data_IF_876178735952
#
_entry.id   IF_876178735952
#
_cell.length_a   1.000
_cell.length_b   1.000
_cell.length_c   1.000
_cell.angle_alpha   90.00
_cell.angle_beta   90.00
_cell.angle_gamma   90.00
#
_symmetry.space_group_name_H-M   'P 1'
#
loop_
_entity.id
_entity.type
_entity.pdbx_description
1 polymer ?
#
# COMPACT_ATOMS: atom_id res chain seq x y z
N UNK A 1 35.20 -22.10 48.27
CA UNK A 1 36.19 -22.63 47.54
C UNK A 1 35.32 -22.01 45.89
N UNK A 2 36.46 -21.39 45.28
CA UNK A 2 35.63 -20.96 44.46
C UNK A 2 36.05 -22.05 42.85
N UNK A 3 34.62 -21.79 42.32
CA UNK A 3 34.34 -22.49 41.13
C UNK A 3 34.94 -21.78 39.82
N UNK A 4 35.58 -22.28 38.44
CA UNK A 4 36.63 -21.65 37.71
C UNK A 4 35.28 -20.83 36.65
N UNK A 5 35.45 -20.10 35.91
CA UNK A 5 34.62 -19.85 34.93
C UNK A 5 34.99 -20.84 33.77
N UNK A 6 33.96 -20.38 32.77
CA UNK A 6 33.89 -21.26 31.62
C UNK A 6 34.34 -20.57 30.49
N UNK A 7 35.01 -21.44 29.30
CA UNK A 7 35.79 -21.20 28.21
C UNK A 7 34.92 -20.23 26.99
N UNK A 8 35.03 -19.19 26.62
CA UNK A 8 34.62 -18.88 25.70
C UNK A 8 35.30 -19.72 25.06
N UNK A 9 34.33 -20.13 23.35
CA UNK A 9 34.48 -20.76 22.29
C UNK A 9 34.26 -19.43 21.09
N UNK A 10 35.48 -19.50 19.91
CA UNK A 10 36.01 -18.66 19.13
C UNK A 10 34.88 -18.35 17.73
N UNK A 11 34.61 -16.81 17.71
CA UNK A 11 33.84 -16.82 16.46
C UNK A 11 34.60 -17.11 15.63
N UNK A 12 34.41 -17.82 14.57
CA UNK A 12 34.53 -17.77 13.06
C UNK A 12 34.94 -16.48 12.39
N UNK A 13 35.85 -16.31 11.73
CA UNK A 13 36.91 -14.78 11.33
C UNK A 13 36.39 -14.60 9.61
N UNK A 14 35.47 -15.79 9.11
CA UNK A 14 35.34 -15.55 8.26
C UNK A 14 34.07 -15.20 7.21
N UNK A 15 32.78 -14.14 8.27
CA UNK A 15 32.24 -13.38 8.24
C UNK A 15 32.29 -11.97 8.65
N UNK A 16 33.36 -11.85 8.88
CA UNK A 16 33.71 -10.39 8.67
C UNK A 16 34.15 -9.35 7.69
N UNK A 17 35.14 -10.59 6.99
CA UNK A 17 35.85 -10.57 6.07
C UNK A 17 35.05 -9.45 4.27
N UNK A 18 34.15 -10.32 4.63
CA UNK A 18 32.84 -10.24 3.74
C UNK A 18 31.73 -9.03 3.59
N UNK A 19 31.99 -8.39 4.82
CA UNK A 19 30.88 -7.36 4.86
C UNK A 19 31.84 -6.01 5.01
N UNK A 20 33.31 -5.72 5.64
CA UNK A 20 34.07 -4.65 4.88
C UNK A 20 34.56 -4.73 3.58
N UNK A 21 34.70 -5.76 2.93
CA UNK A 21 35.12 -5.07 1.21
C UNK A 21 33.73 -4.26 0.47
N UNK A 22 32.59 -5.22 1.08
CA UNK A 22 31.38 -4.41 0.33
C UNK A 22 31.32 -2.74 1.04
N UNK A 23 31.32 -2.36 2.21
CA UNK A 23 31.79 -1.25 2.78
C UNK A 23 32.76 -0.13 1.97
N UNK A 24 33.92 -0.91 1.72
CA UNK A 24 34.68 -0.15 1.25
C UNK A 24 34.56 0.32 -0.29
N UNK A 25 33.47 -0.86 -1.44
CA UNK A 25 33.59 -0.53 -2.76
C UNK A 25 32.16 0.78 -2.55
N UNK A 26 31.42 1.07 -1.77
CA UNK A 26 30.46 1.71 -1.68
C UNK A 26 31.30 2.93 -1.05
N UNK A 27 31.83 3.27 -0.39
CA UNK A 27 32.23 4.63 -0.14
C UNK A 27 33.21 5.09 -1.23
N UNK A 28 33.70 3.95 -2.25
CA UNK A 28 34.92 4.67 -3.11
C UNK A 28 33.82 5.20 -4.33
N UNK A 29 32.48 4.68 -4.55
CA UNK A 29 31.29 4.99 -5.12
C UNK A 29 30.88 6.32 -5.24
N UNK A 30 30.17 6.54 -3.64
CA UNK A 30 30.14 7.56 -3.07
C UNK A 30 31.28 8.87 -3.28
N UNK A 31 32.26 8.65 -3.33
CA UNK A 31 33.57 9.86 -3.66
C UNK A 31 33.60 9.92 -4.87
N UNK A 32 33.15 9.02 -5.85
CA UNK A 32 32.82 9.40 -7.20
C UNK A 32 31.95 10.01 -7.66
N UNK A 33 30.65 10.05 -7.43
CA UNK A 33 29.51 10.96 -7.13
C UNK A 33 29.77 12.25 -6.90
N UNK A 34 30.43 12.51 -5.49
CA UNK A 34 30.42 14.07 -4.46
C UNK A 34 31.42 14.70 -5.42
N UNK A 35 32.66 13.97 -6.35
CA UNK A 35 33.52 14.71 -6.79
C UNK A 35 32.81 15.54 -8.31
N UNK A 36 32.01 14.59 -8.53
CA UNK A 36 31.02 14.95 -10.06
C UNK A 36 30.45 16.42 -9.91
N UNK A 37 29.48 16.06 -8.73
CA UNK A 37 28.57 17.17 -8.65
C UNK A 37 29.46 18.69 -7.78
N UNK A 38 30.29 18.83 -7.43
CA UNK A 38 31.40 19.77 -7.29
C UNK A 38 31.70 20.50 -8.13
N UNK A 39 31.93 19.73 -9.77
CA UNK A 39 32.43 20.10 -11.01
C UNK A 39 31.69 20.96 -11.79
N UNK A 40 30.44 21.67 -11.75
CA UNK A 40 29.22 22.71 -12.55
C UNK A 40 29.19 24.08 -11.75
N UNK A 41 29.07 24.13 -10.78
CA UNK A 41 29.33 25.53 -10.13
C UNK A 41 30.15 26.25 -10.01
N UNK A 42 31.33 26.75 -10.99
CA UNK A 42 32.29 27.26 -11.09
C UNK A 42 32.72 28.26 -12.20
N UNK A 43 31.61 29.18 -12.42
CA UNK A 43 32.43 30.43 -13.49
C UNK A 43 31.06 31.78 -13.54
N UNK A 44 31.24 32.68 -12.71
CA UNK A 44 29.91 34.14 -12.96
C UNK A 44 31.78 34.86 -13.09
N UNK A 45 30.99 35.83 -13.60
CA UNK A 45 31.15 37.16 -14.24
C UNK A 45 32.07 37.09 -15.53
N UNK A 46 31.98 38.13 -16.44
CA UNK A 46 31.43 39.58 -16.48
C UNK A 46 30.71 40.37 -17.79
N UNK A 47 29.96 40.98 -18.04
CA UNK A 47 30.18 42.24 -18.90
C UNK A 47 28.71 42.82 -18.96
N UNK A 48 28.53 43.76 -18.01
CA UNK A 48 27.86 45.40 -18.19
C UNK A 48 27.27 45.60 -19.64
N UNK A 49 25.38 46.17 -19.20
CA UNK A 49 25.16 47.53 -20.00
C UNK A 49 25.26 47.53 -21.74
N UNK A 50 23.65 47.81 -21.78
CA UNK A 50 22.96 48.75 -22.31
C UNK A 50 21.78 49.27 -22.60
N UNK A 51 20.64 50.40 -22.53
CA UNK A 51 19.44 50.48 -22.45
C UNK A 51 19.46 51.02 -23.56
N UNK A 52 17.73 50.63 -23.76
CA UNK A 52 16.99 51.52 -24.42
C UNK A 52 15.31 50.64 -24.45
N UNK A 53 14.30 51.66 -23.73
CA UNK A 53 13.10 52.23 -23.35
C UNK A 53 11.61 51.12 -24.76
N UNK A 54 11.21 51.16 -24.29
CA UNK A 54 9.38 51.22 -24.77
C UNK A 54 8.81 51.18 -26.08
N UNK A 55 7.26 50.46 -25.63
CA UNK A 55 6.59 49.49 -26.16
C UNK A 55 4.90 49.72 -27.15
N UNK A 56 4.67 49.34 -27.83
CA UNK A 56 3.10 49.27 -28.61
C UNK A 56 2.59 47.87 -28.41
N UNK A 57 1.51 48.50 -27.50
CA UNK A 57 -0.19 47.42 -28.07
C UNK A 57 -0.28 47.20 -28.93
N UNK A 58 -0.90 46.03 -30.07
CA UNK A 58 -2.23 46.53 -30.55
C UNK A 58 -3.16 45.10 -30.58
N UNK A 59 -4.26 45.76 -30.44
CA UNK A 59 -5.36 44.80 -30.80
C UNK A 59 -5.78 44.49 -32.02
N UNK A 60 -6.43 43.47 -32.48
CA UNK A 60 -7.93 43.46 -33.20
C UNK A 60 -8.51 41.89 -33.27
N UNK A 61 -9.91 42.42 -33.33
CA UNK A 61 -10.81 41.26 -32.90
C UNK A 61 -11.39 40.74 -34.32
N UNK A 62 -12.23 39.77 -34.27
CA UNK A 62 -13.37 39.15 -35.56
C UNK A 62 -12.66 38.85 -36.90
N UNK A 63 -13.21 38.48 -37.95
CA UNK A 63 -14.44 37.52 -37.92
C UNK A 63 -14.80 36.30 -39.15
N UNK A 64 -15.41 35.46 -38.60
CA UNK A 64 -16.43 34.64 -39.32
C UNK A 64 -16.96 34.98 -40.30
N UNK A 65 -17.95 33.65 -40.32
CA UNK A 65 -18.86 33.28 -42.02
C UNK A 65 -18.10 32.02 -42.25
N UNK A 66 -18.62 30.55 -42.88
CA UNK A 66 -20.18 30.11 -42.77
C UNK A 66 -19.68 29.55 -44.36
N UNK A 67 -20.39 28.13 -44.62
CA UNK A 67 -21.13 27.44 -45.46
C UNK A 67 -20.18 25.95 -45.61
N UNK A 68 -21.14 24.91 -45.65
CA UNK A 68 -22.51 24.93 -46.12
C UNK A 68 -22.36 23.76 -47.12
N UNK A 69 -22.73 22.66 -47.24
CA UNK A 69 -22.63 21.10 -48.62
C UNK A 69 -22.89 20.45 -48.03
N UNK A 70 -23.87 19.29 -47.82
CA UNK A 70 -23.67 17.76 -47.97
C UNK A 70 -24.05 17.09 -49.67
N UNK A 71 -24.52 15.91 -49.18
CA UNK A 71 -24.74 15.32 -50.62
C UNK A 71 -23.46 14.35 -50.76
N UNK A 72 -23.13 12.93 -51.08
CA UNK A 72 -24.11 11.95 -51.63
C UNK A 72 -23.76 11.20 -52.40
N UNK A 73 -23.85 10.06 -52.16
CA UNK A 73 -24.17 8.53 -52.90
C UNK A 73 -22.69 8.35 -53.92
N UNK A 74 -22.95 7.00 -53.95
CA UNK A 74 -22.38 6.24 -55.31
C UNK A 74 -21.31 4.77 -54.94
N UNK A 75 -21.82 3.99 -55.30
CA UNK A 75 -21.08 2.35 -55.09
C UNK A 75 -19.73 2.22 -56.44
N UNK A 76 -18.86 1.30 -55.64
CA UNK A 76 -18.52 0.09 -56.84
C UNK A 76 -17.41 -0.73 -56.19
N UNK A 77 -17.15 -2.31 -56.77
CA UNK A 77 -17.22 -3.02 -56.03
C UNK A 77 -15.37 -3.33 -56.02
N UNK A 78 -14.92 -4.23 -55.17
CA UNK A 78 -13.92 -4.99 -55.52
C UNK A 78 -14.00 -6.51 -53.91
N UNK A 79 -14.23 -7.56 -54.66
CA UNK A 79 -14.15 -8.64 -54.36
C UNK A 79 -12.19 -9.08 -53.77
N UNK A 80 -12.50 -9.65 -52.68
CA UNK A 80 -11.37 -11.04 -52.52
C UNK A 80 -11.63 -11.72 -51.47
N UNK A 81 -11.14 -12.79 -51.61
CA UNK A 81 -11.74 -14.36 -51.09
C UNK A 81 -11.75 -14.83 -49.72
N UNK A 82 -12.82 -15.33 -49.41
CA UNK A 82 -12.83 -15.99 -48.14
C UNK A 82 -12.55 -17.56 -47.60
N UNK A 83 -11.33 -18.08 -47.14
CA UNK A 83 -11.41 -19.89 -47.15
C UNK A 83 -12.05 -20.02 -45.76
N UNK A 84 -13.05 -20.97 -46.18
CA UNK A 84 -13.66 -21.87 -44.44
C UNK A 84 -12.40 -23.04 -44.36
N UNK A 85 -12.48 -23.29 -43.24
CA UNK A 85 -11.94 -24.16 -42.87
C UNK A 85 -13.22 -24.54 -41.79
N UNK A 86 -13.42 -26.45 -41.82
CA UNK A 86 -14.63 -27.05 -41.49
C UNK A 86 -13.66 -27.66 -40.17
N UNK A 87 -14.87 -27.00 -38.80
CA UNK A 87 -14.79 -27.46 -37.56
C UNK A 87 -16.05 -28.76 -37.49
N UNK A 88 -14.70 -30.00 -36.59
CA UNK A 88 -15.52 -31.29 -36.45
C UNK A 88 -15.51 -31.45 -35.28
N UNK A 89 -17.16 -31.74 -34.51
CA UNK A 89 -17.20 -32.20 -33.27
C UNK A 89 -16.21 -33.62 -32.74
N UNK A 90 -16.78 -34.28 -31.78
CA UNK A 90 -16.37 -35.66 -31.61
C UNK A 90 -17.54 -35.35 -30.40
N UNK A 91 -18.03 -36.94 -30.13
CA UNK A 91 -19.39 -37.57 -29.59
C UNK A 91 -18.77 -38.11 -28.24
N UNK A 92 -19.21 -38.09 -27.49
CA UNK A 92 -19.77 -39.14 -25.98
C UNK A 92 -18.81 -39.99 -26.00
N UNK A 93 -18.71 -40.20 -24.34
CA UNK A 93 -18.84 -41.00 -23.55
C UNK A 93 -18.89 -43.18 -23.45
N UNK A 94 -17.96 -44.08 -23.91
CA UNK A 94 -17.94 -44.90 -23.07
C UNK A 94 -16.53 -44.71 -21.71
N UNK A 95 -16.94 -46.14 -20.59
CA UNK A 95 -16.28 -46.33 -19.50
C UNK A 95 -15.42 -47.09 -19.79
N UNK A 96 -13.99 -46.92 -19.11
CA UNK A 96 -13.18 -48.37 -18.96
C UNK A 96 -12.16 -48.05 -17.99
N UNK A 97 -12.46 -48.85 -16.89
CA UNK A 97 -11.68 -49.45 -15.40
C UNK A 97 -9.80 -48.86 -15.52
N UNK A 98 -9.35 -47.93 -14.76
CA UNK A 98 -7.91 -48.08 -14.92
C UNK A 98 -7.76 -48.13 -12.92
N UNK A 99 -7.33 -50.13 -13.16
CA UNK A 99 -6.26 -49.53 -11.47
C UNK A 99 -5.64 -49.02 -11.09
N UNK A 100 -5.57 -48.41 -10.23
CA UNK A 100 -4.86 -47.82 -8.88
C UNK A 100 -3.46 -48.71 -8.78
N UNK A 101 -2.37 -47.82 -9.31
CA UNK A 101 -0.82 -47.95 -8.70
C UNK A 101 -0.43 -47.46 -7.58
N UNK A 102 0.39 -47.87 -6.53
CA UNK A 102 0.78 -47.10 -5.12
C UNK A 102 1.40 -45.75 -5.24
N UNK A 103 1.06 -45.44 -4.81
CA UNK A 103 1.81 -43.90 -4.48
C UNK A 103 2.97 -44.03 -3.67
N UNK A 104 4.06 -44.07 -4.28
CA UNK A 104 5.37 -43.81 -3.53
C UNK A 104 5.98 -42.66 -3.05
N UNK A 105 5.78 -42.57 -1.82
CA UNK A 105 6.79 -42.14 -1.09
C UNK A 105 8.19 -41.62 -1.37
N UNK A 106 8.30 -40.33 -2.02
CA UNK A 106 9.59 -39.98 -2.46
C UNK A 106 9.54 -38.45 -1.35
N UNK A 107 10.59 -38.64 -0.35
CA UNK A 107 11.00 -36.93 0.58
C UNK A 107 11.29 -36.19 -0.65
N UNK A 108 11.25 -35.01 -0.39
CA UNK A 108 11.61 -33.47 -1.27
C UNK A 108 12.65 -33.71 -1.61
N UNK A 109 13.10 -33.43 -2.86
CA UNK A 109 14.23 -33.36 -3.53
C UNK A 109 14.41 -31.73 -3.29
N UNK A 110 15.85 -31.88 -2.65
CA UNK A 110 16.76 -30.48 -2.77
C UNK A 110 16.52 -29.90 -3.80
N UNK A 111 15.77 -29.21 -4.52
CA UNK A 111 16.09 -28.47 -6.00
C UNK A 111 17.14 -27.50 -5.62
N UNK A 112 18.25 -27.34 -6.70
CA UNK A 112 19.33 -26.41 -6.71
C UNK A 112 18.53 -25.36 -7.22
N UNK A 113 19.03 -24.21 -6.89
CA UNK A 113 18.31 -22.63 -7.13
C UNK A 113 18.37 -22.18 -8.33
N UNK A 114 17.64 -22.33 -9.22
CA UNK A 114 17.59 -21.52 -10.85
C UNK A 114 18.25 -20.01 -10.71
N UNK A 115 19.08 -20.32 -11.32
CA UNK A 115 19.88 -18.92 -11.51
C UNK A 115 19.85 -17.88 -12.41
N UNK A 116 19.59 -16.99 -12.84
CA UNK A 116 19.34 -15.42 -13.52
C UNK A 116 20.78 -15.78 -14.94
N UNK A 117 20.75 -14.74 -15.78
CA UNK A 117 21.86 -14.58 -16.96
C UNK A 117 23.06 -14.18 -16.51
N UNK A 118 23.08 -14.04 -14.91
CA UNK A 118 24.64 -13.50 -14.32
C UNK A 118 25.07 -14.56 -13.75
N UNK A 119 24.38 -16.06 -13.43
CA UNK A 119 24.38 -17.05 -12.15
C UNK A 119 24.30 -16.72 -11.23
N UNK A 120 23.44 -15.65 -10.78
CA UNK A 120 23.04 -15.33 -9.75
C UNK A 120 21.84 -16.18 -9.17
N UNK A 121 21.72 -16.83 -7.87
CA UNK A 121 20.30 -17.75 -7.57
C UNK A 121 19.29 -16.14 -7.98
N UNK A 122 18.00 -16.40 -8.54
CA UNK A 122 16.88 -15.82 -8.83
C UNK A 122 16.25 -15.89 -7.76
N UNK A 123 16.52 -14.66 -7.33
CA UNK A 123 15.36 -14.35 -5.97
C UNK A 123 13.86 -14.23 -6.23
N UNK A 124 13.38 -15.52 -5.18
CA UNK A 124 11.81 -16.21 -5.10
C UNK A 124 10.86 -15.15 -3.94
N UNK A 125 10.49 -15.37 -3.97
CA UNK A 125 9.37 -14.42 -2.61
C UNK A 125 9.80 -14.92 -1.46
N UNK A 126 10.19 -16.06 -1.54
CA UNK A 126 10.88 -16.89 -0.17
C UNK A 126 12.19 -16.39 0.45
N UNK A 127 13.11 -15.71 -0.62
CA UNK A 127 14.27 -15.40 -0.29
C UNK A 127 13.82 -13.79 0.26
N UNK A 128 13.13 -13.02 -0.32
CA UNK A 128 13.14 -12.06 -0.26
C UNK A 128 12.23 -11.82 1.47
N UNK A 129 10.96 -13.22 1.52
CA UNK A 129 10.48 -12.87 2.52
C UNK A 129 10.34 -14.39 2.62
N UNK A 130 11.19 -14.85 3.83
CA UNK A 130 11.22 -15.81 4.41
C UNK A 130 10.03 -16.41 5.31
N UNK A 131 9.84 -17.57 5.20
CA UNK A 131 8.89 -18.17 6.08
C UNK A 131 9.01 -17.87 8.11
N UNK A 132 7.97 -17.82 8.35
CA UNK A 132 8.30 -17.24 10.11
C UNK A 132 8.75 -18.44 11.11
N UNK A 133 9.64 -18.58 11.96
CA UNK A 133 10.21 -19.31 12.50
C UNK A 133 8.52 -20.34 12.95
N UNK A 134 9.01 -21.67 13.08
CA UNK A 134 7.44 -22.48 13.62
C UNK A 134 6.99 -22.34 14.67
N UNK A 135 7.90 -21.76 15.75
CA UNK A 135 7.22 -21.58 17.19
C UNK A 135 6.70 -19.86 17.07
N UNK A 136 6.81 -19.23 16.27
CA UNK A 136 5.97 -18.14 16.10
C UNK A 136 4.20 -18.26 16.59
N UNK A 137 3.86 -17.95 17.45
CA UNK A 137 2.65 -17.92 17.93
C UNK A 137 1.87 -16.91 17.18
N UNK A 138 0.35 -17.34 16.36
CA UNK A 138 -0.45 -16.92 16.01
C UNK A 138 -1.79 -17.42 16.12
N UNK A 139 -2.48 -16.38 16.96
CA UNK A 139 -3.76 -16.24 17.36
C UNK A 139 -4.99 -16.07 16.24
N UNK A 140 -5.57 -17.13 15.53
CA UNK A 140 -6.89 -16.14 14.54
C UNK A 140 -7.86 -15.79 15.79
N UNK A 141 -8.80 -15.24 15.48
CA UNK A 141 -10.31 -15.08 15.82
C UNK A 141 -10.74 -16.50 16.08
N UNK A 142 -11.27 -16.75 17.40
CA UNK A 142 -12.13 -17.94 17.66
C UNK A 142 -13.62 -18.09 17.13
N UNK A 143 -14.34 -16.83 17.12
CA UNK A 143 -15.26 -16.85 16.88
C UNK A 143 -15.89 -15.54 15.68
N UNK A 144 -17.19 -15.74 15.13
CA UNK A 144 -17.46 -14.31 14.38
C UNK A 144 -18.23 -13.35 15.09
N UNK A 145 -18.00 -13.81 16.48
CA UNK A 145 -18.32 -12.38 16.76
C UNK A 145 -17.15 -11.19 17.75
N UNK A 146 -17.95 -10.14 17.70
CA UNK A 146 -16.87 -8.96 18.35
C UNK A 146 -16.23 -9.41 19.26
N UNK A 147 -15.25 -9.56 19.99
CA UNK A 147 -14.83 -9.72 21.42
C UNK A 147 -15.03 -8.44 22.47
N UNK A 148 -15.39 -8.52 23.76
CA UNK A 148 -15.65 -7.83 24.84
C UNK A 148 -14.85 -6.97 25.03
N UNK A 149 -14.96 -5.88 25.12
CA UNK A 149 -14.18 -4.34 25.12
C UNK A 149 -12.86 -4.69 26.23
N UNK A 150 -13.17 -5.66 27.26
CA UNK A 150 -11.96 -5.72 28.15
C UNK A 150 -11.30 -7.20 27.14
N UNK A 151 -11.54 -7.85 26.66
CA UNK A 151 -10.74 -8.72 25.72
C UNK A 151 -10.01 -8.18 25.06
N UNK A 152 -10.40 -7.05 24.16
CA UNK A 152 -10.10 -6.00 22.38
C UNK A 152 -9.04 -5.12 23.63
N UNK A 153 -9.43 -4.60 24.88
CA UNK A 153 -8.09 -4.11 25.38
C UNK A 153 -7.03 -4.74 26.08
N UNK A 154 -7.29 -6.35 26.17
CA UNK A 154 -5.71 -6.79 26.21
C UNK A 154 -5.20 -7.59 25.59
N UNK A 155 -5.76 -7.84 24.30
CA UNK A 155 -4.92 -7.96 22.90
C UNK A 155 -4.64 -6.76 22.03
N UNK A 156 -4.94 -5.38 22.26
CA UNK A 156 -4.53 -4.08 21.94
C UNK A 156 -2.98 -4.02 22.95
N UNK A 157 -3.12 -4.30 24.08
CA UNK A 157 -1.93 -3.45 24.95
C UNK A 157 -0.73 -3.33 24.90
N UNK A 158 -0.48 -4.17 23.65
CA UNK A 158 1.04 -3.46 23.58
C UNK A 158 1.03 -2.75 22.14
N UNK A 159 0.11 -2.51 21.30
CA UNK A 159 -0.07 -1.77 20.30
C UNK A 159 -0.72 -0.36 20.28
N UNK A 160 -0.75 0.70 19.63
CA UNK A 160 -1.30 1.77 19.48
C UNK A 160 -2.89 1.77 20.13
N UNK A 161 -2.53 2.50 21.32
CA UNK A 161 -4.15 2.69 21.97
C UNK A 161 -4.98 2.94 21.43
N UNK A 162 -6.06 2.37 21.47
CA UNK A 162 -7.41 3.01 20.61
C UNK A 162 -8.67 3.54 22.04
N UNK A 163 -9.41 4.35 21.43
CA UNK A 163 -10.34 4.99 22.20
C UNK A 163 -11.54 3.85 22.64
N UNK A 164 -11.37 2.59 22.53
CA UNK A 164 -12.69 2.05 23.04
C UNK A 164 -13.70 2.09 24.00
N UNK A 165 -13.57 3.01 25.00
CA UNK A 165 -14.42 3.37 25.86
C UNK A 165 -15.53 4.64 25.02
N UNK A 166 -14.82 5.86 24.49
CA UNK A 166 -15.95 6.75 24.13
C UNK A 166 -16.06 6.99 23.13
N UNK A 167 -15.41 5.77 21.74
CA UNK A 167 -16.00 5.51 20.62
C UNK A 167 -16.74 4.51 20.53
N UNK A 168 -16.79 3.38 20.82
CA UNK A 168 -17.41 2.22 21.15
C UNK A 168 -18.08 1.55 22.19
N UNK A 169 -19.69 1.51 21.94
CA UNK A 169 -20.34 0.48 23.19
C UNK A 169 -19.84 -1.08 23.43
N UNK A 170 -20.22 -1.55 24.48
CA UNK A 170 -20.10 -3.03 24.40
C UNK A 170 -20.06 -4.18 23.74
N UNK A 171 -21.21 -3.77 22.64
CA UNK A 171 -21.03 -4.94 21.06
C UNK A 171 -20.50 -3.63 20.01
N UNK A 172 -19.34 -3.16 20.34
CA UNK A 172 -18.26 -2.47 19.14
C UNK A 172 -19.00 -1.85 18.20
N UNK A 173 -20.38 -1.54 18.45
CA UNK A 173 -20.93 -0.15 17.59
C UNK A 173 -20.41 1.23 18.28
N UNK A 174 -20.48 2.02 17.15
CA UNK A 174 -20.16 3.37 17.47
C UNK A 174 -21.13 4.22 18.15
N UNK A 175 -20.26 4.85 18.94
CA UNK A 175 -21.24 5.63 20.01
C UNK A 175 -22.06 7.38 19.42
N UNK A 176 -21.42 7.45 18.43
CA UNK A 176 -21.00 8.69 17.66
C UNK A 176 -21.40 7.88 16.12
N UNK A 177 -22.98 8.15 15.52
CA UNK A 177 -22.87 8.07 14.66
C UNK A 177 -22.23 8.87 13.53
N UNK A 178 -22.10 8.25 12.49
CA UNK A 178 -22.02 9.31 10.81
C UNK A 178 -22.73 10.28 10.78
N UNK A 179 -23.07 11.17 9.59
CA UNK A 179 -23.34 12.18 9.26
C UNK A 179 -25.18 12.14 8.42
N UNK A 180 -24.94 10.61 7.60
CA UNK A 180 -26.13 9.95 7.57
C UNK A 180 -27.01 8.94 8.37
N UNK A 181 -26.20 9.36 9.64
CA UNK A 181 -27.04 8.22 10.59
C UNK A 181 -26.14 6.95 10.81
N UNK A 182 -25.51 6.41 9.84
CA UNK A 182 -24.57 5.11 10.46
C UNK A 182 -24.02 5.06 11.28
N UNK A 183 -23.99 4.28 11.89
CA UNK A 183 -22.63 3.83 13.15
C UNK A 183 -21.29 2.84 12.54
N UNK A 184 -20.44 3.30 13.37
CA UNK A 184 -18.93 2.33 12.73
C UNK A 184 -19.73 1.04 13.79
N UNK A 185 -18.84 0.28 12.96
CA UNK A 185 -18.96 -1.92 13.76
C UNK A 185 -17.60 -1.87 13.24
N UNK A 186 -16.91 -2.22 14.60
CA UNK A 186 -15.74 -2.88 15.21
C UNK A 186 -15.26 -4.68 15.05
N UNK A 187 -14.90 -5.00 14.08
CA UNK A 187 -14.97 -6.32 13.87
C UNK A 187 -13.43 -6.90 14.05
N UNK A 188 -13.14 -7.90 14.85
CA UNK A 188 -11.85 -8.44 15.02
C UNK A 188 -11.55 -9.85 13.59
N UNK A 189 -10.39 -9.58 12.54
CA UNK A 189 -10.01 -10.35 12.06
C UNK A 189 -9.26 -11.24 12.65
N UNK A 190 -8.29 -10.86 13.36
CA UNK A 190 -6.98 -11.78 13.69
C UNK A 190 -6.99 -11.72 15.46
N UNK A 191 -6.40 -12.00 16.27
CA UNK A 191 -5.87 -11.77 17.93
C UNK A 191 -4.30 -11.27 18.16
N UNK A 192 -3.87 -11.83 17.24
CA UNK A 192 -2.26 -11.81 17.94
C UNK A 192 -1.68 -12.55 16.84
N UNK A 193 -0.77 -11.68 15.67
CA UNK A 193 -1.07 -9.90 16.03
C UNK A 193 -2.44 -9.62 15.60
N UNK A 194 -3.22 -8.38 15.91
CA UNK A 194 -4.22 -7.75 15.97
C UNK A 194 -4.57 -6.87 14.50
N UNK A 195 -4.96 -7.84 13.84
CA UNK A 195 -6.04 -7.19 12.66
C UNK A 195 -7.65 -6.67 12.99
N UNK A 196 -8.12 -5.61 12.31
CA UNK A 196 -9.62 -5.29 13.01
C UNK A 196 -10.19 -4.49 11.81
N UNK A 197 -11.49 -4.86 11.52
CA UNK A 197 -12.04 -4.04 10.51
C UNK A 197 -12.82 -2.93 10.83
N UNK A 198 -12.98 -1.85 10.68
CA UNK A 198 -14.31 -0.80 10.91
C UNK A 198 -15.06 -0.60 10.05
N UNK A 199 -16.17 -1.44 9.96
CA UNK A 199 -17.49 -1.09 8.65
C UNK A 199 -17.94 0.09 9.08
N UNK A 200 -18.62 1.05 7.98
CA UNK A 200 -19.04 2.21 7.91
C UNK A 200 -18.36 3.35 8.70
N UNK A 201 -17.00 3.09 8.94
CA UNK A 201 -15.38 4.61 8.42
C UNK A 201 -16.03 5.41 8.67
N UNK A 202 -16.45 5.39 6.92
CA UNK A 202 -16.59 6.37 6.09
C UNK A 202 -18.27 6.06 5.46
N UNK A 203 -18.65 7.46 5.41
CA UNK A 203 -20.21 7.20 4.44
C UNK A 203 -19.99 7.03 3.10
N UNK A 204 -20.59 7.13 2.05
CA UNK A 204 -20.30 6.93 0.36
C UNK A 204 -20.20 8.60 0.24
N UNK A 205 -20.58 9.47 1.16
CA UNK A 205 -20.54 11.04 0.62
C UNK A 205 -19.03 11.60 1.11
N UNK A 206 -18.35 10.76 2.12
CA UNK A 206 -16.78 11.23 2.62
C UNK A 206 -16.44 10.00 1.40
N UNK A 207 -16.04 8.95 1.13
CA UNK A 207 -15.78 8.17 0.22
C UNK A 207 -15.52 9.05 -1.26
N UNK A 208 -16.64 9.36 -1.95
CA UNK A 208 -17.13 10.28 -2.89
C UNK A 208 -15.63 11.51 -3.10
N UNK A 209 -15.77 12.04 -1.65
CA UNK A 209 -15.15 13.28 -1.41
C UNK A 209 -13.83 13.24 -1.39
N UNK A 210 -12.95 11.72 -0.55
CA UNK A 210 -11.75 11.19 -1.00
C UNK A 210 -11.58 10.95 -2.50
N UNK A 211 -12.14 10.59 -3.02
CA UNK A 211 -12.10 10.17 -4.86
C UNK A 211 -12.18 11.21 -5.28
N UNK A 212 -12.77 12.11 -5.55
CA UNK A 212 -12.88 13.50 -6.48
C UNK A 212 -11.43 13.92 -5.88
N UNK A 213 -10.49 14.25 -4.88
CA UNK A 213 -9.37 14.32 -4.87
C UNK A 213 -8.39 13.80 -5.83
N UNK A 214 -8.25 12.89 -5.88
CA UNK A 214 -7.49 12.02 -7.03
C UNK A 214 -8.43 12.43 -8.59
N UNK A 215 -9.36 12.25 -8.71
CA UNK A 215 -10.17 12.65 -10.06
C UNK A 215 -10.45 13.91 -10.84
N UNK A 216 -10.74 15.07 -9.83
CA UNK A 216 -10.65 16.06 -9.84
C UNK A 216 -9.27 16.97 -10.58
N UNK A 217 -8.04 16.50 -10.53
CA UNK A 217 -6.47 16.59 -11.06
C UNK A 217 -6.20 16.72 -12.93
N UNK A 218 -7.18 15.15 -13.13
CA UNK A 218 -7.18 14.72 -14.39
C UNK A 218 -7.82 16.24 -15.36
N UNK A 219 -8.18 17.78 -14.64
CA UNK A 219 -8.54 18.83 -15.65
C UNK A 219 -7.73 19.73 -15.23
N UNK A 220 -6.94 19.72 -13.83
CA UNK A 220 -6.76 21.32 -13.52
C UNK A 220 -5.57 20.80 -12.70
N UNK A 221 -3.63 21.58 -12.86
CA UNK A 221 -2.61 21.67 -12.21
C UNK A 221 -2.45 22.11 -11.05
N UNK A 222 -3.63 22.77 -10.23
CA UNK A 222 -3.24 23.74 -8.90
C UNK A 222 -3.96 23.00 -7.94
N UNK A 223 -4.03 21.89 -8.29
CA UNK A 223 -5.02 21.31 -6.72
C UNK A 223 -3.81 20.88 -5.36
N UNK A 224 -2.62 21.08 -5.56
CA UNK A 224 -1.27 20.85 -4.09
C UNK A 224 -1.18 19.21 -4.08
N UNK A 225 -2.10 18.46 -4.70
CA UNK A 225 -1.46 16.84 -4.59
C UNK A 225 -0.25 16.60 -4.94
N UNK A 226 0.64 15.53 -4.90
CA UNK A 226 1.87 15.12 -5.36
C UNK A 226 1.02 13.66 -5.63
N UNK A 227 1.32 13.71 -7.42
CA UNK A 227 0.92 12.54 -7.51
C UNK A 227 2.21 11.38 -8.16
N UNK A 228 2.16 10.51 -7.52
CA UNK A 228 3.60 9.14 -7.81
C UNK A 228 3.03 8.30 -8.61
N UNK A 229 3.49 7.64 -9.64
CA UNK A 229 3.06 6.25 -10.04
C UNK A 229 4.73 6.12 -9.65
N UNK A 230 3.81 4.66 -9.16
CA UNK A 230 4.52 4.15 -8.04
C UNK A 230 5.08 2.39 -8.91
N UNK A 231 5.42 3.02 -10.40
CA UNK A 231 6.10 1.35 -10.81
C UNK A 231 7.37 2.00 -10.14
N UNK A 232 8.46 0.90 -9.67
CA UNK A 232 9.08 0.70 -9.11
C UNK A 232 10.32 0.73 -10.10
N UNK A 233 10.90 1.96 -10.27
CA UNK A 233 12.10 2.01 -11.11
C UNK A 233 13.26 1.14 -9.96
N UNK A 234 13.76 0.56 -10.97
CA UNK A 234 14.84 -0.64 -10.42
C UNK A 234 14.52 -1.95 -9.70
N UNK A 235 13.40 -3.04 -10.33
CA UNK A 235 12.93 -4.30 -9.81
C UNK A 235 14.11 -5.61 -9.93
N UNK A 236 15.60 -5.07 -9.89
CA UNK A 236 16.21 -5.75 -9.25
C UNK A 236 16.77 -5.38 -7.75
N UNK A 237 16.58 -4.36 -6.74
CA UNK A 237 16.67 -3.91 -5.79
C UNK A 237 15.47 -3.73 -5.28
N UNK A 238 14.09 -3.63 -5.47
CA UNK A 238 13.45 -3.31 -4.63
C UNK A 238 12.86 -4.75 -3.94
N UNK A 239 12.65 -4.87 -2.71
CA UNK A 239 11.98 -5.77 -2.04
C UNK A 239 10.27 -5.99 -2.63
N UNK A 240 9.45 -5.16 -2.84
CA UNK A 240 8.05 -5.32 -3.35
C UNK A 240 7.78 -4.06 -4.92
N UNK A 241 6.97 -4.86 -5.49
CA UNK A 241 6.25 -4.52 -6.53
C UNK A 241 5.04 -3.55 -5.89
N UNK A 242 4.81 -2.75 -6.41
CA UNK A 242 3.40 -1.63 -6.76
C UNK A 242 3.68 -1.13 -8.10
N UNK A 243 2.06 -1.32 -8.00
CA UNK A 243 1.87 -0.76 -9.34
C UNK A 243 0.60 0.14 -9.73
N UNK A 244 0.36 0.28 -8.53
CA UNK A 244 -0.73 2.05 -8.60
C UNK A 244 -0.31 3.05 -8.71
N UNK A 245 -1.42 4.19 -8.85
CA UNK A 245 -1.21 5.64 -8.48
C UNK A 245 -1.57 6.08 -6.98
N UNK A 246 -0.68 6.90 -6.95
CA UNK A 246 -0.79 7.29 -5.45
C UNK A 246 -0.60 8.94 -5.81
N UNK A 247 -1.60 9.36 -4.95
CA UNK A 247 -1.81 10.93 -4.64
C UNK A 247 -1.55 10.99 -3.30
N UNK A 248 -0.39 12.30 -2.84
CA UNK A 248 -0.20 12.51 -1.66
C UNK A 248 -1.28 13.73 -1.31
N UNK A 249 -1.71 13.96 -0.21
CA UNK A 249 -3.02 14.86 0.16
C UNK A 249 -2.00 15.95 0.75
N UNK A 250 -2.63 16.88 0.94
CA UNK A 250 -2.48 17.95 2.27
C UNK A 250 -3.13 17.31 3.54
N UNK A 251 -2.78 18.05 4.24
CA UNK A 251 -4.22 17.72 5.75
C UNK A 251 -5.03 18.24 5.56
N UNK A 252 -5.13 19.34 5.11
CA UNK A 252 -6.41 20.39 5.13
C UNK A 252 -7.04 20.00 4.20
N UNK A 253 -6.58 19.03 2.88
CA UNK A 253 -8.03 18.10 2.28
C UNK A 253 -8.46 16.70 2.92
N UNK A 254 -8.18 16.64 3.64
CA UNK A 254 -9.02 15.46 4.27
C UNK A 254 -8.90 15.60 5.62
N UNK A 255 -9.67 16.66 6.20
CA UNK A 255 -10.33 16.91 7.66
C UNK A 255 -11.04 16.15 8.31
N UNK A 256 -11.82 15.23 7.45
CA UNK A 256 -12.71 14.38 7.87
C UNK A 256 -12.34 13.11 8.40
N UNK A 257 -10.87 12.39 7.20
CA UNK A 257 -9.81 11.11 7.51
C UNK A 257 -9.18 11.41 8.82
N UNK A 258 -8.75 12.79 9.35
CA UNK A 258 -7.53 13.32 10.14
C UNK A 258 -8.50 12.87 11.46
N UNK A 259 -9.42 13.78 11.58
CA UNK A 259 -10.69 13.77 12.91
C UNK A 259 -10.99 12.64 12.81
N UNK A 260 -11.59 11.54 12.38
CA UNK A 260 -12.05 10.52 12.53
C UNK A 260 -10.75 9.42 13.14
N UNK A 261 -9.71 8.96 12.30
CA UNK A 261 -8.49 8.71 13.03
C UNK A 261 -7.83 9.39 14.18
N UNK A 262 -7.83 10.35 14.30
CA UNK A 262 -7.27 11.05 15.96
C UNK A 262 -8.71 10.55 17.25
N UNK A 263 -10.16 10.77 16.75
CA UNK A 263 -11.05 10.02 17.67
C UNK A 263 -10.79 8.58 17.71
N UNK A 264 -10.47 7.49 17.17
CA UNK A 264 -10.10 6.63 17.05
C UNK A 264 -8.76 5.90 18.02
N UNK A 265 -7.97 6.59 17.58
CA UNK A 265 -6.84 6.91 18.47
C UNK A 265 -6.43 7.60 19.89
N UNK A 266 -7.73 7.11 20.89
CA UNK A 266 -7.27 8.70 21.98
C UNK A 266 -7.16 9.90 21.54
N UNK A 267 -7.61 10.55 20.53
CA UNK A 267 -7.52 12.11 20.13
C UNK A 267 -5.76 12.34 19.75
N UNK A 268 -5.25 11.05 19.71
CA UNK A 268 -3.68 11.09 18.71
C UNK A 268 -3.19 12.53 18.15
N UNK A 269 -2.44 13.40 18.84
CA UNK A 269 -1.97 14.40 17.85
C UNK A 269 -1.32 14.08 16.40
N UNK A 270 -1.80 14.63 15.09
CA UNK A 270 -1.67 15.22 14.27
C UNK A 270 -0.75 14.84 13.59
N UNK A 271 0.61 15.68 14.58
CA UNK A 271 1.70 15.33 14.23
C UNK A 271 2.13 14.06 14.39
N UNK A 272 1.83 12.57 15.30
CA UNK A 272 2.01 11.38 14.48
C UNK A 272 1.20 10.41 13.01
N UNK A 273 0.41 11.85 12.52
CA UNK A 273 0.18 11.15 11.12
C UNK A 273 0.54 11.67 9.97
N UNK A 274 1.56 9.95 9.07
CA UNK A 274 1.61 10.45 7.88
C UNK A 274 0.90 11.43 6.80
N UNK A 275 1.76 11.83 5.64
CA UNK A 275 0.98 12.50 4.51
C UNK A 275 -0.14 11.15 4.52
N UNK A 276 -1.57 11.77 3.90
CA UNK A 276 -2.73 10.87 3.68
C UNK A 276 -2.35 10.47 2.34
N UNK A 277 -2.87 9.22 1.78
CA UNK A 277 -2.66 9.00 0.65
C UNK A 277 -4.20 8.52 -0.37
N UNK A 278 -4.57 9.08 -1.50
CA UNK A 278 -5.42 8.58 -2.06
C UNK A 278 -4.65 7.58 -3.03
N UNK A 279 -4.87 6.45 -3.29
CA UNK A 279 -4.27 5.21 -3.97
C UNK A 279 -5.36 4.83 -4.86
N UNK A 280 -4.76 4.44 -6.47
CA UNK A 280 -5.76 3.96 -6.79
C UNK A 280 -5.48 2.43 -7.83
N UNK A 281 -5.96 1.29 -8.27
CA UNK A 281 -5.55 0.22 -8.67
C UNK A 281 -6.31 0.31 -9.60
N UNK A 282 -5.84 0.36 -11.25
CA UNK A 282 -6.27 -0.63 -11.98
C UNK A 282 -6.29 -2.23 -12.75
N UNK A 283 -7.46 -2.68 -13.63
CA UNK A 283 -7.25 -3.53 -13.67
C UNK A 283 -5.94 -3.99 -14.16
N UNK A 284 -5.45 -5.50 -13.34
CA UNK A 284 -3.81 -6.34 -13.19
C UNK A 284 -3.24 -5.39 -12.25
N UNK A 285 -3.01 -4.15 -11.66
CA UNK A 285 -2.71 -3.50 -10.75
C UNK A 285 -2.69 -4.01 -9.22
N UNK A 286 -1.61 -4.33 -8.51
CA UNK A 286 -1.34 -5.01 -7.57
C UNK A 286 -0.32 -4.07 -6.75
N UNK A 287 -0.33 -4.47 -4.96
CA UNK A 287 0.74 -4.14 -4.18
C UNK A 287 1.35 -5.47 -4.05
N UNK A 288 2.55 -5.96 -4.51
CA UNK A 288 2.91 -7.16 -4.04
C UNK A 288 3.19 -7.19 -2.49
N UNK A 289 3.71 -8.55 -2.11
CA UNK A 289 4.12 -8.57 -0.51
C UNK A 289 5.15 -7.45 -0.11
N UNK A 290 4.38 -7.07 1.10
CA UNK A 290 5.71 -6.04 1.73
C UNK A 290 5.51 -5.83 3.11
N UNK A 291 5.87 -5.32 3.92
CA UNK A 291 6.02 -4.81 5.17
C UNK A 291 6.02 -3.24 4.94
N UNK A 292 4.55 -2.11 6.23
CA UNK A 292 4.49 -1.08 6.22
C UNK A 292 6.02 -0.24 7.10
N UNK A 293 6.57 -1.12 7.59
CA UNK A 293 7.76 -0.75 8.41
C UNK A 293 8.86 0.12 7.59
N UNK A 294 9.18 1.47 8.79
CA UNK A 294 10.13 2.53 8.20
C UNK A 294 11.51 1.82 8.00
N UNK A 295 12.56 1.78 7.19
CA UNK A 295 13.42 1.29 7.18
C UNK A 295 14.05 1.77 8.13
N UNK A 296 15.35 1.22 8.97
CA UNK A 296 16.02 1.79 10.25
C UNK A 296 17.12 2.89 10.03
N UNK A 297 17.25 3.54 8.69
CA UNK A 297 17.83 4.48 8.14
C UNK A 297 17.40 5.67 8.30
N UNK A 298 15.75 6.00 8.29
CA UNK A 298 14.46 6.84 8.22
C UNK A 298 13.99 6.68 9.39
N UNK A 299 14.50 6.49 9.98
CA UNK A 299 13.31 6.57 11.83
C UNK A 299 14.19 7.67 12.81
N UNK A 300 14.61 8.73 12.03
CA UNK A 300 14.74 10.04 12.64
C UNK A 300 13.63 10.90 12.08
N UNK A 301 12.11 10.37 11.07
CA UNK A 301 11.44 11.44 11.12
C UNK A 301 10.45 10.69 11.56
N UNK A 302 9.69 10.70 12.71
CA UNK A 302 8.53 9.81 12.98
C UNK A 302 8.72 8.43 13.89
N UNK A 303 9.83 7.78 13.80
CA UNK A 303 9.96 6.55 14.39
C UNK A 303 9.24 5.80 13.30
N UNK A 304 9.24 4.23 13.92
CA UNK A 304 8.29 3.40 13.49
C UNK A 304 6.76 3.57 13.24
N UNK A 305 6.50 3.06 12.28
CA UNK A 305 5.00 3.07 12.01
C UNK A 305 4.26 2.00 12.67
N UNK A 306 3.31 2.34 13.88
CA UNK A 306 2.99 1.77 14.54
C UNK A 306 1.60 0.93 14.38
N UNK A 307 0.63 1.60 13.17
CA UNK A 307 -0.41 1.45 12.79
C UNK A 307 -0.59 1.93 11.12
N UNK A 308 -1.68 1.10 10.58
CA UNK A 308 -1.79 1.33 9.22
C UNK A 308 -3.22 1.42 9.05
N UNK A 309 -3.59 2.52 8.83
CA UNK A 309 -5.43 2.96 8.46
C UNK A 309 -5.35 3.05 6.70
N UNK A 310 -6.55 1.63 6.57
CA UNK A 310 -6.65 1.61 4.80
C UNK A 310 -8.18 1.92 4.82
N UNK A 311 -8.64 3.14 4.23
CA UNK A 311 -10.49 3.08 4.48
C UNK A 311 -10.48 2.23 2.76
N UNK A 312 -11.49 1.59 2.17
CA UNK A 312 -12.25 1.53 1.07
C UNK A 312 -12.66 2.43 0.52
N UNK A 313 -12.83 3.02 -0.56
CA UNK A 313 -13.38 4.49 -0.78
C UNK A 313 -14.40 4.12 -2.18
N UNK A 314 -14.38 2.39 -2.80
CA UNK A 314 -15.06 1.74 -3.54
C UNK A 314 -15.56 0.18 -3.29
N UNK A 315 -16.12 -0.08 -3.75
CA UNK A 315 -16.89 -1.95 -3.43
C UNK A 315 -16.23 -2.62 -4.68
N UNK A 316 -15.26 -3.76 -4.95
CA UNK A 316 -15.43 -4.59 -5.55
C UNK A 316 -16.31 -5.96 -5.39
N UNK A 317 -16.38 -6.92 -6.13
CA UNK A 317 -16.94 -8.42 -5.90
C UNK A 317 -15.67 -9.06 -5.82
N UNK A 318 -16.22 -10.15 -4.77
CA UNK A 318 -15.41 -10.96 -4.66
C UNK A 318 -14.29 -11.58 -5.89
N UNK A 319 -14.83 -11.91 -7.04
CA UNK A 319 -14.21 -12.75 -8.25
C UNK A 319 -13.62 -11.12 -9.00
N UNK A 320 -13.46 -10.16 -8.46
CA UNK A 320 -12.78 -8.82 -8.91
C UNK A 320 -11.34 -8.90 -8.48
N UNK A 321 -11.58 -9.46 -7.12
CA UNK A 321 -10.17 -9.76 -5.94
C UNK A 321 -9.49 -8.46 -5.67
N UNK A 322 -8.49 -7.61 -5.26
CA UNK A 322 -8.35 -6.27 -4.60
C UNK A 322 -8.81 -6.60 -3.22
N UNK A 323 -8.22 -7.69 -2.63
CA UNK A 323 -8.37 -8.01 -1.12
C UNK A 323 -7.34 -7.48 -0.70
N UNK A 324 -6.89 -7.25 0.45
CA UNK A 324 -5.82 -6.76 1.74
C UNK A 324 -5.20 -7.97 2.36
N UNK A 325 -4.57 -9.09 1.56
CA UNK A 325 -4.53 -10.18 2.05
C UNK A 325 -2.99 -10.28 3.45
N UNK A 326 -3.04 -11.09 4.41
CA UNK A 326 -1.87 -11.05 5.28
C UNK A 326 -1.32 -12.44 5.22
N UNK A 327 -0.25 -13.05 4.75
CA UNK A 327 0.49 -13.97 4.43
C UNK A 327 0.40 -15.29 5.29
N UNK A 328 0.22 -14.83 6.46
CA UNK A 328 0.63 -16.09 8.08
C UNK A 328 -0.53 -15.87 8.45
N UNK A 329 -1.22 -14.86 8.46
CA UNK A 329 -2.15 -14.79 9.46
C UNK A 329 -3.65 -15.69 8.76
N UNK A 330 -3.82 -16.39 9.80
CA UNK A 330 -5.26 -17.52 9.41
C UNK A 330 -6.77 -17.06 10.16
N UNK A 331 -7.93 -16.58 8.71
CA UNK A 331 -8.92 -16.25 9.30
C UNK A 331 -10.12 -16.61 10.43
N UNK A 332 -9.15 -18.18 10.82
CA UNK A 332 -10.23 -19.16 12.02
C UNK A 332 -9.41 -20.09 12.25
N UNK A 333 -9.34 -20.66 13.34
CA UNK A 333 -8.91 -21.55 14.02
C UNK A 333 -9.20 -23.32 13.66
N UNK A 334 -9.86 -23.63 12.34
CA UNK A 334 -10.71 -24.42 11.57
C UNK A 334 -9.51 -24.67 10.98
N UNK A 335 -9.61 -26.43 10.43
CA UNK A 335 -8.74 -26.68 9.46
C UNK A 335 -8.58 -26.34 8.11
N UNK A 336 -7.99 -25.10 7.90
CA UNK A 336 -8.57 -25.09 6.80
C UNK A 336 -7.03 -23.59 6.15
N UNK A 337 -6.92 -23.00 4.74
CA UNK A 337 -5.35 -22.57 4.78
C UNK A 337 -6.01 -21.17 4.43
N UNK A 338 -7.17 -20.45 4.81
CA UNK A 338 -7.53 -19.24 4.44
C UNK A 338 -6.94 -18.08 5.54
N UNK A 339 -6.13 -17.52 4.35
CA UNK A 339 -5.36 -16.56 4.87
C UNK A 339 -6.60 -15.14 5.19
N UNK A 340 -6.27 -14.48 6.64
CA UNK A 340 -7.12 -13.23 6.80
C UNK A 340 -6.99 -11.87 5.51
N UNK A 341 -7.95 -12.00 4.58
CA UNK A 341 -8.37 -11.39 3.18
C UNK A 341 -9.62 -10.33 3.85
N UNK A 342 -9.23 -8.96 3.85
CA UNK A 342 -10.22 -8.19 3.81
C UNK A 342 -10.61 -7.42 2.38
N UNK A 343 -11.64 -7.56 2.18
CA UNK A 343 -12.27 -7.53 0.65
C UNK A 343 -12.62 -6.35 0.61
N UNK A 344 -12.86 -5.25 -0.31
CA UNK A 344 -12.35 -3.95 -0.71
C UNK A 344 -14.18 -3.67 -0.39
N UNK A 345 -14.56 -3.24 0.45
CA UNK A 345 -16.94 -2.72 0.97
C UNK A 345 -16.37 -1.17 1.03
N UNK A 346 -16.97 -0.32 0.33
CA UNK A 346 -16.79 1.18 0.37
C UNK A 346 -17.44 1.91 1.67
N UNK A 347 -16.51 2.47 2.21
CA UNK A 347 -16.30 2.94 3.40
C UNK A 347 -15.59 2.09 4.84
N UNK A 348 -15.51 0.95 4.17
CA UNK A 348 -15.46 0.29 5.27
C UNK A 348 -13.23 0.52 5.80
N UNK A 349 -12.65 0.27 6.99
CA UNK A 349 -11.35 0.36 7.42
C UNK A 349 -11.02 -0.18 7.78
N UNK A 350 -9.68 -0.82 7.20
CA UNK A 350 -8.91 -1.76 7.92
C UNK A 350 -7.73 -1.30 8.70
N UNK A 351 -7.81 -1.62 9.62
CA UNK A 351 -6.39 -1.05 10.85
C UNK A 351 -5.60 -2.52 11.53
N UNK A 352 -4.34 -2.22 11.26
CA UNK A 352 -3.16 -3.18 11.19
C UNK A 352 -2.16 -2.50 12.08
N UNK A 353 -0.91 -3.01 12.71
CA UNK A 353 -0.15 -2.89 13.57
C UNK A 353 1.26 -3.63 12.93
N UNK A 354 1.85 -2.53 12.20
CA UNK A 354 3.26 -3.02 11.70
C UNK A 354 4.16 -3.26 12.64
N UNK A 355 4.28 -2.52 13.60
CA UNK A 355 4.85 -2.22 15.00
C UNK A 355 4.16 -2.50 16.25
N UNK A 356 4.39 -3.15 17.21
CA UNK A 356 3.94 -3.05 18.79
C UNK A 356 4.67 -0.88 18.96
N UNK A 357 3.49 -0.55 20.42
CA UNK A 357 3.55 0.73 20.68
C UNK A 357 5.07 1.26 20.58
N UNK A 358 5.74 0.27 21.28
CA UNK A 358 7.21 0.59 21.29
C UNK A 358 8.25 1.05 19.91
N UNK A 359 7.73 0.74 18.69
CA UNK A 359 8.40 0.76 17.79
C UNK A 359 9.15 -0.76 16.92
N UNK A 360 8.96 -1.47 17.89
CA UNK A 360 9.46 -2.86 17.59
C UNK A 360 8.60 -3.61 16.41
N UNK A 361 8.92 -3.86 15.50
CA UNK A 361 8.38 -4.16 14.18
C UNK A 361 7.62 -5.74 14.28
N UNK A 362 6.82 -6.23 13.30
CA UNK A 362 6.25 -6.90 13.43
C UNK A 362 6.23 -8.01 12.27
N UNK A 363 6.81 -9.32 12.25
CA UNK A 363 6.94 -9.73 10.69
C UNK A 363 5.55 -10.60 10.45
N UNK A 364 4.85 -10.71 11.29
CA UNK A 364 3.48 -11.59 10.93
C UNK A 364 2.46 -10.93 10.31
N UNK A 365 3.08 -8.94 10.16
CA UNK A 365 2.45 -8.81 9.39
C UNK A 365 2.75 -8.52 7.79
N UNK A 366 3.19 -9.14 7.27
CA UNK A 366 3.67 -9.57 5.78
C UNK A 366 2.56 -9.60 4.97
N UNK A 367 1.88 -8.05 4.00
CA UNK A 367 0.38 -8.15 3.22
C UNK A 367 0.81 -7.88 2.22
N UNK A 368 0.00 -8.01 1.18
CA UNK A 368 -0.23 -7.51 0.04
C UNK A 368 -1.74 -7.44 -0.44
N UNK A 369 -1.59 -6.39 -1.40
CA UNK A 369 -2.98 -5.96 -2.20
C UNK A 369 -3.00 -6.72 -3.00
N UNK A 370 -4.32 -7.70 -3.39
CA UNK A 370 -4.63 -8.84 -4.54
C UNK A 370 -4.42 -7.53 -5.63
N UNK A 371 -4.14 -8.64 -6.94
CA UNK A 371 -4.34 -8.16 -8.07
C UNK A 371 -5.71 -7.93 -8.30
N UNK A 372 -6.51 -6.56 -9.18
CA UNK A 372 -7.28 -6.88 -9.48
C UNK A 372 -7.62 -7.46 -10.85
N UNK A 373 -8.76 -8.19 -11.02
CA UNK A 373 -8.73 -9.00 -11.97
C UNK A 373 -9.17 -8.25 -13.27
N UNK A 374 -8.55 -8.20 -14.83
CA UNK A 374 -8.95 -7.79 -15.59
C UNK A 374 -9.95 -7.19 -16.23
N UNK A 375 -10.84 -8.17 -15.72
CA UNK A 375 -12.64 -7.62 -15.98
C UNK A 375 -13.09 -6.89 -14.77
N UNK A 376 -12.61 -6.32 -14.49
CA UNK A 376 -12.96 -5.75 -13.24
C UNK A 376 -13.98 -4.50 -13.41
N UNK A 377 -15.06 -4.63 -12.93
CA UNK A 377 -15.81 -3.47 -13.14
C UNK A 377 -15.67 -2.05 -13.54
N UNK A 378 -14.86 -2.05 -11.92
CA UNK A 378 -14.35 -0.20 -11.45
C UNK A 378 -12.71 -0.40 -11.41
N UNK A 379 -11.72 0.31 -11.22
CA UNK A 379 -10.29 0.37 -9.92
C UNK A 379 -10.95 0.70 -8.88
N UNK A 380 -10.35 -0.16 -7.83
CA UNK A 380 -9.49 -0.33 -6.52
C UNK A 380 -9.69 1.61 -6.08
N UNK A 381 -10.34 1.94 -5.53
CA UNK A 381 -9.69 3.57 -4.65
C UNK A 381 -9.56 3.02 -3.46
N UNK A 382 -8.45 3.89 -2.09
CA UNK A 382 -8.56 3.55 -1.46
C UNK A 382 -7.99 4.99 -0.55
N UNK A 383 -8.05 5.11 0.58
CA UNK A 383 -7.66 6.16 1.23
C UNK A 383 -6.59 5.57 2.16
N UNK A 384 -5.18 5.95 2.76
CA UNK A 384 -4.41 5.24 3.49
C UNK A 384 -3.60 6.66 4.31
N UNK A 385 -3.88 5.85 5.91
CA UNK A 385 -2.86 6.81 6.87
C UNK A 385 -1.81 5.87 7.21
N UNK A 386 -0.82 6.23 7.80
CA UNK A 386 0.05 5.64 8.51
C UNK A 386 0.24 6.75 9.95
N UNK A 387 0.48 5.74 10.86
CA UNK A 387 0.60 6.69 12.06
C UNK A 387 1.99 6.09 13.17
N UNK A 388 2.69 6.86 12.76
CA UNK A 388 4.20 6.77 13.48
C UNK A 388 4.19 7.16 14.96
N UNK A 389 5.25 6.25 15.93
CA UNK A 389 5.16 6.63 17.34
C UNK A 389 5.58 7.41 18.08
N UNK A 390 6.10 8.47 17.08
CA UNK A 390 6.74 9.94 17.33
C UNK A 390 6.43 10.80 16.46
N UNK A 391 6.46 12.26 16.68
CA UNK A 391 6.16 13.30 15.90
C UNK A 391 6.63 13.24 14.71
N UNK A 392 6.13 13.01 13.33
CA UNK A 392 6.07 12.89 12.09
C UNK A 392 6.55 14.63 11.57
N UNK A 393 7.76 14.36 10.77
CA UNK A 393 7.39 15.82 9.96
C UNK A 393 7.34 15.63 8.59
N UNK A 394 6.23 16.58 7.78
CA UNK A 394 5.83 16.59 6.95
C UNK A 394 6.72 16.82 5.52
N UNK A 395 6.84 15.66 4.60
CA UNK A 395 7.80 16.21 3.48
C UNK A 395 7.45 16.47 2.04
N UNK A 396 5.83 15.82 2.02
CA UNK A 396 4.88 15.82 0.35
C UNK A 396 3.65 16.41 0.84
N UNK A 397 3.15 16.86 -0.20
CA UNK A 397 3.78 17.88 -0.92
C UNK A 397 4.15 19.09 -0.35
N UNK A 398 4.81 19.73 -1.15
CA UNK A 398 5.20 21.02 -0.75
C UNK A 398 3.88 22.04 0.07
N UNK A 399 4.59 22.61 1.17
CA UNK A 399 4.16 23.15 2.16
C UNK A 399 3.31 22.55 2.65
N UNK A 400 3.04 20.83 2.90
CA UNK A 400 2.15 20.14 3.51
C UNK A 400 2.49 20.57 5.16
N UNK A 401 1.05 20.57 6.04
CA UNK A 401 1.97 21.37 7.43
C UNK A 401 0.38 20.28 8.30
N UNK A 402 1.08 19.88 9.69
CA UNK A 402 -0.37 19.55 10.21
C UNK A 402 -1.35 20.72 10.54
N UNK A 403 -0.02 21.98 10.82
CA UNK A 403 -1.30 23.49 11.48
C UNK A 403 -2.00 23.59 11.01
N UNK A 404 -1.71 23.85 9.55
CA UNK A 404 -3.28 23.87 8.41
C UNK A 404 -4.41 23.00 8.66
N UNK A 405 -4.08 22.28 9.28
CA UNK A 405 -5.11 21.35 9.11
C UNK A 405 -6.27 21.37 10.10
N UNK A 406 -5.71 21.61 11.67
CA UNK A 406 -6.01 21.93 12.76
C UNK A 406 -7.27 22.49 13.11
N UNK A 407 -7.65 23.58 12.02
CA UNK A 407 -9.02 24.06 12.74
C UNK A 407 -10.13 23.88 11.69
N UNK A 408 -9.13 23.08 10.72
CA UNK A 408 -10.24 22.11 9.99
C UNK A 408 -10.94 20.86 10.65
N UNK A 409 -10.02 20.34 10.96
CA UNK A 409 -10.41 18.88 12.11
C UNK A 409 -11.32 19.19 13.13
N UNK A 410 -10.83 20.43 13.69
CA UNK A 410 -11.87 21.29 15.03
C UNK A 410 -13.30 21.09 14.48
N UNK A 411 -13.65 21.44 13.59
CA UNK A 411 -14.77 21.62 12.89
C UNK A 411 -15.78 20.37 12.75
N UNK A 412 -15.47 19.03 12.34
CA UNK A 412 -15.57 17.84 12.01
C UNK A 412 -15.96 17.17 13.46
#
# INVERSE_FOLDING_TARGET
TCRPPGRITESNPARMITRTLHYIVFAAALLVLWSDRHRVEGSFLLHTTYTRSHPHKCMYESSALSAGGGFGGGSSSSKTTRMKKKMKKPSFLTDELMEKKPISNKEPKKQEPELDRFGLPVLTSENIFPPLPTETKLVPVQSNQTPSREDLKSILQDYLPLDLENVFDEEGNGIIPNVDGSRWKLNLLHEDPPVLEIKNFFTEEECQTCMDLALKRTENEETGLMEVQSATFNAALAQSKRTSTTWFCHYSQVPTLLAKAQRLCLNLPLEHLEEPQVVRYRNGEEFSWHYDEVPAAQLDNGGQRVATLLVYLNTLKEDEGGGTMFRDLKDSPSPGNNMVTMRPQTGSALLFFPATADGRPDDRTLHKGEVIAMDASSPKMIAQMWIHQSPYTPVVPPGNTHTAACPLVETE
#
